data_IF_519413651849
#
_entry.id   IF_519413651849
#
_cell.length_a   1.000
_cell.length_b   1.000
_cell.length_c   1.000
_cell.angle_alpha   90.00
_cell.angle_beta   90.00
_cell.angle_gamma   90.00
#
_symmetry.space_group_name_H-M   'P 1'
#
loop_
_entity.id
_entity.type
_entity.pdbx_description
1 polymer ?
#
# COMPACT_ATOMS: atom_id res chain seq x y z
N UNK A 1 -18.91 -25.94 -16.62
CA UNK A 1 -20.29 -26.16 -16.48
C UNK A 1 -20.47 -28.15 -15.52
N UNK A 2 -19.64 -28.56 -16.50
CA UNK A 2 -20.28 -30.26 -15.79
C UNK A 2 -19.75 -30.41 -14.58
N UNK A 3 -18.52 -30.13 -14.26
CA UNK A 3 -17.97 -30.97 -12.78
C UNK A 3 -19.10 -30.28 -11.75
N UNK A 4 -19.50 -29.11 -11.66
CA UNK A 4 -20.21 -28.72 -10.71
C UNK A 4 -21.51 -29.61 -10.07
N UNK A 5 -21.94 -29.82 -11.39
CA UNK A 5 -23.46 -31.04 -10.88
C UNK A 5 -23.12 -32.50 -10.58
N UNK A 6 -22.36 -32.66 -11.00
CA UNK A 6 -21.76 -34.11 -10.17
C UNK A 6 -21.28 -34.18 -8.63
N UNK A 7 -20.41 -32.45 -8.20
CA UNK A 7 -20.47 -32.25 -6.99
C UNK A 7 -21.69 -32.32 -5.68
N UNK A 8 -22.77 -31.58 -6.35
CA UNK A 8 -23.94 -31.34 -5.54
C UNK A 8 -25.02 -32.60 -5.18
N UNK A 9 -24.56 -33.41 -6.46
CA UNK A 9 -25.39 -34.41 -5.80
C UNK A 9 -24.86 -35.67 -4.98
N UNK A 10 -23.18 -36.02 -4.61
CA UNK A 10 -22.93 -36.42 -3.79
C UNK A 10 -22.89 -36.38 -2.20
N UNK A 11 -23.57 -35.21 -1.96
CA UNK A 11 -23.05 -34.48 -0.72
C UNK A 11 -24.18 -34.36 0.22
N UNK A 12 -25.42 -34.09 -0.75
CA UNK A 12 -27.15 -33.93 0.15
C UNK A 12 -26.72 -32.13 0.91
N UNK A 13 -26.00 -31.69 -0.07
CA UNK A 13 -25.51 -29.84 0.57
C UNK A 13 -26.84 -29.48 0.02
N UNK A 14 -27.61 -28.27 0.34
CA UNK A 14 -28.43 -26.93 0.01
C UNK A 14 -27.82 -26.16 -1.20
N UNK A 15 -28.51 -26.33 -2.19
CA UNK A 15 -28.09 -25.45 -2.84
C UNK A 15 -27.68 -23.73 -3.09
N UNK A 16 -26.51 -23.64 -2.72
CA UNK A 16 -25.98 -22.28 -2.89
C UNK A 16 -26.09 -21.84 -4.52
N UNK A 17 -26.88 -20.50 -4.30
CA UNK A 17 -26.97 -19.82 -5.61
C UNK A 17 -25.65 -19.20 -6.16
N UNK A 18 -24.70 -19.41 -6.92
CA UNK A 18 -23.56 -19.13 -7.52
C UNK A 18 -23.51 -17.51 -8.49
N UNK A 19 -23.35 -16.74 -7.20
CA UNK A 19 -23.41 -15.44 -7.72
C UNK A 19 -22.19 -14.69 -8.10
N UNK A 20 -20.72 -15.38 -7.78
CA UNK A 20 -19.54 -14.90 -8.11
C UNK A 20 -18.64 -15.95 -8.32
N UNK A 21 -17.96 -15.49 -9.87
CA UNK A 21 -16.82 -16.72 -10.57
C UNK A 21 -15.79 -16.91 -9.72
N UNK A 22 -15.08 -16.05 -8.51
CA UNK A 22 -13.69 -16.28 -8.10
C UNK A 22 -13.46 -16.83 -6.89
N UNK A 23 -14.50 -17.26 -6.35
CA UNK A 23 -14.56 -18.48 -4.83
C UNK A 23 -14.65 -19.71 -5.16
N UNK A 24 -15.08 -19.55 -6.37
CA UNK A 24 -15.38 -21.47 -6.85
C UNK A 24 -14.64 -21.73 -7.78
N UNK A 25 -14.16 -20.70 -8.83
CA UNK A 25 -13.06 -21.21 -9.51
C UNK A 25 -11.50 -21.95 -8.66
N UNK A 26 -11.25 -21.09 -7.81
CA UNK A 26 -10.15 -21.72 -6.94
C UNK A 26 -9.85 -22.93 -6.29
N UNK A 27 -11.66 -23.40 -5.90
CA UNK A 27 -11.48 -24.10 -5.07
C UNK A 27 -11.77 -25.66 -6.09
N UNK A 28 -12.38 -25.47 -7.30
CA UNK A 28 -12.12 -26.46 -8.10
C UNK A 28 -10.79 -26.61 -8.84
N UNK A 29 -9.81 -25.61 -9.13
CA UNK A 29 -8.15 -25.57 -9.55
C UNK A 29 -7.48 -26.20 -8.80
N UNK A 30 -7.58 -25.75 -7.94
CA UNK A 30 -7.21 -26.72 -5.95
C UNK A 30 -7.16 -27.86 -5.96
N UNK A 31 -8.63 -28.56 -6.29
CA UNK A 31 -9.13 -30.13 -6.27
C UNK A 31 -8.49 -30.63 -7.43
N UNK A 32 -8.68 -29.69 -8.83
CA UNK A 32 -8.25 -30.37 -9.77
C UNK A 32 -6.65 -30.48 -10.21
N UNK A 33 -5.92 -29.98 -9.56
CA UNK A 33 -4.61 -29.87 -9.20
C UNK A 33 -4.09 -31.56 -9.13
N UNK A 34 -4.67 -31.35 -7.29
CA UNK A 34 -4.68 -32.81 -6.62
C UNK A 34 -4.66 -34.10 -6.76
N UNK A 35 -5.70 -33.57 -7.69
CA UNK A 35 -5.98 -35.59 -8.36
C UNK A 35 -5.46 -35.17 -10.13
N UNK A 36 -4.54 -33.99 -10.56
CA UNK A 36 -3.73 -34.64 -11.48
C UNK A 36 -2.43 -34.93 -10.78
N UNK A 37 -2.18 -35.21 -9.69
CA UNK A 37 -1.06 -35.76 -8.57
C UNK A 37 -0.25 -34.33 -8.79
N UNK A 38 -0.07 -33.53 -8.75
CA UNK A 38 0.70 -32.26 -8.35
C UNK A 38 0.61 -31.50 -7.63
N UNK A 39 0.15 -32.21 -6.50
CA UNK A 39 0.41 -31.63 -4.88
C UNK A 39 0.58 -32.79 -4.10
N UNK A 40 1.60 -32.97 -2.91
CA UNK A 40 1.82 -34.33 -2.42
C UNK A 40 0.73 -33.90 -1.33
N UNK A 41 0.21 -33.07 -0.56
CA UNK A 41 -0.18 -33.05 0.67
C UNK A 41 -1.07 -32.01 0.77
N UNK A 42 -2.81 -32.65 1.21
CA UNK A 42 -3.67 -31.49 1.38
C UNK A 42 -3.89 -31.20 2.93
N UNK A 43 -4.10 -29.92 3.17
CA UNK A 43 -4.41 -29.55 4.45
C UNK A 43 -4.68 -29.62 5.60
N UNK A 44 -4.93 -31.21 6.39
CA UNK A 44 -6.11 -31.68 7.29
C UNK A 44 -7.16 -30.76 7.76
N UNK A 45 -7.17 -30.15 7.96
CA UNK A 45 -7.92 -29.20 8.56
C UNK A 45 -8.47 -27.72 7.40
N UNK A 46 -9.75 -27.54 7.38
CA UNK A 46 -10.14 -26.27 6.54
C UNK A 46 -9.49 -25.47 7.62
N UNK A 47 -8.90 -24.32 7.72
CA UNK A 47 -8.86 -23.13 8.66
C UNK A 47 -9.41 -21.58 7.87
N UNK A 48 -10.05 -21.41 8.07
CA UNK A 48 -10.61 -19.69 7.69
C UNK A 48 -9.34 -18.25 7.26
N UNK A 49 -8.48 -18.48 8.77
CA UNK A 49 -7.36 -17.79 8.31
C UNK A 49 -6.28 -18.21 7.22
N UNK A 50 -6.14 -19.21 6.74
CA UNK A 50 -5.36 -19.24 5.78
C UNK A 50 -6.24 -19.20 4.80
N UNK A 51 -7.29 -19.05 4.53
CA UNK A 51 -7.93 -18.94 3.00
C UNK A 51 -8.08 -17.48 3.14
N UNK A 52 -8.21 -16.69 4.21
CA UNK A 52 -7.81 -14.80 4.69
C UNK A 52 -6.48 -14.54 4.15
N UNK A 53 -5.59 -15.24 4.47
CA UNK A 53 -3.79 -15.16 4.64
C UNK A 53 -3.64 -15.12 2.80
N UNK A 54 -4.33 -15.77 2.13
CA UNK A 54 -3.81 -16.07 0.94
C UNK A 54 -4.63 -15.42 -0.33
N UNK A 55 -5.92 -14.79 0.24
CA UNK A 55 -6.65 -13.66 -0.12
C UNK A 55 -6.00 -12.44 -0.29
N UNK A 56 -5.42 -12.28 0.92
CA UNK A 56 -4.35 -11.12 1.02
C UNK A 56 -3.13 -11.14 0.28
N UNK A 57 -2.95 -12.28 0.43
CA UNK A 57 -1.66 -12.35 -0.64
C UNK A 57 -1.73 -12.12 -1.65
N UNK A 58 -3.34 -12.64 -2.68
CA UNK A 58 -3.21 -12.46 -4.10
C UNK A 58 -4.03 -11.26 -4.35
N UNK A 59 -4.05 -10.19 -3.27
CA UNK A 59 -4.96 -8.87 -3.62
C UNK A 59 -3.32 -8.07 -3.92
N UNK A 60 -2.32 -8.41 -3.18
CA UNK A 60 -1.12 -7.34 -2.86
C UNK A 60 -0.38 -7.68 -4.48
N UNK A 61 -0.48 -9.32 -4.38
CA UNK A 61 0.39 -9.65 -5.50
C UNK A 61 -0.08 -9.02 -7.21
N UNK A 62 -1.39 -9.33 -7.34
CA UNK A 62 -2.50 -8.04 -8.30
C UNK A 62 -2.33 -6.85 -8.47
N UNK A 63 -2.14 -6.20 -7.32
CA UNK A 63 -1.54 -4.58 -6.68
C UNK A 63 -0.48 -4.47 -7.50
N UNK A 64 0.71 -5.18 -7.93
CA UNK A 64 1.81 -4.89 -7.98
C UNK A 64 2.00 -4.24 -9.57
N UNK A 65 1.47 -5.23 -10.20
CA UNK A 65 1.65 -4.24 -11.83
C UNK A 65 0.83 -2.60 -11.84
N UNK A 66 -0.25 -3.02 -11.31
CA UNK A 66 -1.24 -1.59 -10.82
C UNK A 66 -0.70 -0.17 -10.25
N UNK A 67 0.37 -0.65 -9.26
CA UNK A 67 0.64 0.53 -8.53
C UNK A 67 1.47 1.68 -9.30
N UNK A 68 2.44 1.70 -10.03
CA UNK A 68 3.81 1.99 -10.80
C UNK A 68 2.91 3.12 -11.98
N UNK A 69 1.75 2.29 -12.73
CA UNK A 69 1.08 3.31 -13.95
C UNK A 69 -0.14 3.88 -13.66
N UNK A 70 -0.79 3.42 -12.92
CA UNK A 70 -2.08 3.71 -12.68
C UNK A 70 -2.72 4.64 -11.55
N UNK A 71 -2.11 4.27 -10.34
CA UNK A 71 -2.75 4.82 -9.16
C UNK A 71 -2.32 6.13 -9.04
N UNK A 72 -1.08 6.58 -9.54
CA UNK A 72 -0.45 7.88 -9.16
C UNK A 72 1.02 8.37 -10.22
N UNK A 73 0.92 9.07 -11.30
CA UNK A 73 2.58 9.06 -11.74
C UNK A 73 3.35 10.16 -10.81
N UNK A 74 3.87 9.02 -10.13
CA UNK A 74 4.74 9.62 -9.21
C UNK A 74 6.00 9.94 -10.14
N UNK A 75 6.25 9.54 -11.42
CA UNK A 75 7.30 10.14 -12.17
C UNK A 75 7.02 11.33 -12.54
N UNK A 76 5.63 11.83 -12.73
CA UNK A 76 5.26 13.13 -13.31
C UNK A 76 5.77 14.28 -11.67
N UNK A 77 5.08 13.77 -10.54
CA UNK A 77 5.14 14.38 -9.67
C UNK A 77 6.88 15.10 -9.17
N UNK A 78 8.16 13.67 -9.24
CA UNK A 78 9.21 13.83 -9.52
C UNK A 78 9.46 14.65 -10.36
N UNK A 79 9.31 14.55 -11.81
CA UNK A 79 9.84 15.74 -13.03
C UNK A 79 9.88 16.92 -12.88
N UNK A 80 8.56 17.03 -12.22
CA UNK A 80 7.72 18.40 -12.19
C UNK A 80 7.71 19.17 -10.89
N UNK A 81 8.72 18.75 -9.80
CA UNK A 81 8.77 19.18 -8.50
C UNK A 81 10.33 19.23 -8.29
N UNK A 82 11.21 18.71 -9.53
CA UNK A 82 12.52 18.17 -9.72
C UNK A 82 13.08 17.62 -8.30
N UNK A 83 12.21 16.79 -7.39
CA UNK A 83 12.65 16.36 -6.57
C UNK A 83 12.70 14.65 -6.36
N UNK A 84 13.31 13.76 -6.30
CA UNK A 84 13.31 12.91 -5.78
C UNK A 84 12.38 12.09 -5.19
N UNK A 85 11.54 11.12 -5.26
CA UNK A 85 10.48 10.05 -4.89
C UNK A 85 10.87 10.33 -3.15
N UNK A 86 12.40 10.07 -2.76
CA UNK A 86 12.21 9.86 -0.94
C UNK A 86 12.14 10.98 -0.36
N UNK A 87 12.71 12.00 -1.04
CA UNK A 87 12.33 13.53 -0.10
C UNK A 87 11.16 13.67 -0.51
N UNK A 88 10.32 13.63 -0.82
CA UNK A 88 9.07 13.74 -1.14
C UNK A 88 8.50 12.90 0.39
N UNK A 89 8.80 11.84 0.19
CA UNK A 89 8.30 10.56 1.21
C UNK A 89 8.53 11.30 2.93
N UNK A 90 9.81 11.74 2.90
CA UNK A 90 9.95 12.57 3.75
C UNK A 90 9.75 13.54 4.39
N UNK A 91 9.58 14.43 3.68
CA UNK A 91 8.46 16.01 3.93
C UNK A 91 7.43 15.28 4.06
N UNK A 92 6.39 14.30 3.37
CA UNK A 92 4.67 13.41 3.89
C UNK A 92 5.19 13.08 5.42
N UNK A 93 6.46 12.45 5.81
CA UNK A 93 6.64 11.88 7.14
C UNK A 93 6.22 12.94 8.03
N UNK A 94 7.37 14.19 8.13
CA UNK A 94 7.32 15.17 8.98
C UNK A 94 6.26 16.37 8.70
N UNK A 95 5.11 16.22 7.69
CA UNK A 95 4.25 16.88 7.80
C UNK A 95 3.07 16.59 9.07
N UNK A 96 3.42 15.83 9.57
CA UNK A 96 2.23 14.86 10.99
C UNK A 96 2.90 15.44 12.40
N UNK A 97 4.39 15.27 12.17
CA UNK A 97 5.62 15.88 13.35
C UNK A 97 6.41 15.67 13.11
N UNK A 98 7.52 16.31 13.95
CA UNK A 98 8.71 16.10 13.69
C UNK A 98 9.10 14.72 14.51
N UNK A 99 10.23 13.96 13.74
CA UNK A 99 11.01 12.48 13.82
C UNK A 99 12.37 12.55 14.02
N UNK A 100 12.89 11.84 14.54
CA UNK A 100 14.31 11.89 14.81
C UNK A 100 14.90 11.02 12.98
N UNK A 101 15.92 11.42 12.67
CA UNK A 101 16.96 10.11 11.45
C UNK A 101 16.12 8.36 11.98
N UNK A 102 16.10 8.44 13.34
CA UNK A 102 16.21 6.40 13.53
C UNK A 102 14.71 6.46 12.77
N UNK A 103 13.52 7.13 13.42
CA UNK A 103 12.23 6.86 13.10
C UNK A 103 12.30 7.29 11.78
N UNK A 104 12.60 8.25 10.84
CA UNK A 104 12.95 8.14 9.61
C UNK A 104 13.22 6.88 8.73
N UNK A 105 14.50 6.53 9.18
CA UNK A 105 14.94 5.32 8.76
C UNK A 105 13.99 4.00 8.68
N UNK A 106 13.23 3.92 10.30
CA UNK A 106 12.49 2.82 10.28
C UNK A 106 10.78 2.81 9.42
N UNK A 107 10.30 4.15 9.21
CA UNK A 107 9.29 3.98 8.72
C UNK A 107 9.19 4.01 6.97
N UNK A 108 10.34 4.13 6.46
CA UNK A 108 10.86 4.30 5.30
C UNK A 108 11.59 3.33 4.96
N UNK A 109 11.77 2.29 5.34
CA UNK A 109 12.61 0.79 5.37
C UNK A 109 14.01 1.16 4.59
N UNK A 110 14.74 2.28 4.78
CA UNK A 110 15.62 2.55 4.58
C UNK A 110 16.82 2.77 5.38
N UNK A 111 17.56 2.32 5.25
CA UNK A 111 19.43 2.37 6.27
C UNK A 111 19.58 3.86 6.90
N UNK A 112 19.74 3.94 8.15
CA UNK A 112 20.00 5.50 8.56
C UNK A 112 21.41 6.07 7.72
N UNK A 113 22.07 5.57 7.40
CA UNK A 113 23.39 5.92 6.74
C UNK A 113 23.09 6.92 5.18
N UNK A 114 21.79 6.05 4.92
CA UNK A 114 21.16 6.37 3.10
C UNK A 114 20.40 7.40 3.48
N UNK A 115 19.21 8.02 4.57
CA UNK A 115 18.82 8.82 5.46
C UNK A 115 19.41 10.21 5.51
N UNK A 116 20.65 10.12 6.44
CA UNK A 116 21.12 11.26 6.21
C UNK A 116 21.29 12.32 5.47
N UNK A 117 21.86 11.85 4.20
CA UNK A 117 22.13 12.17 3.37
C UNK A 117 21.16 13.49 2.62
N UNK A 118 20.14 12.46 2.58
CA UNK A 118 18.60 13.08 2.07
C UNK A 118 17.80 13.84 3.03
N UNK A 119 18.15 13.94 4.49
CA UNK A 119 17.92 15.38 4.92
C UNK A 119 19.00 16.46 5.09
N UNK A 120 19.91 16.13 4.94
CA UNK A 120 21.10 17.38 4.50
C UNK A 120 20.16 17.92 3.38
N UNK A 121 20.23 17.01 1.80
CA UNK A 121 19.87 18.07 0.73
C UNK A 121 18.49 18.97 0.53
N UNK A 122 17.53 18.55 1.60
CA UNK A 122 16.19 19.04 2.48
C UNK A 122 16.76 20.22 3.24
N UNK A 123 17.17 20.28 3.90
CA UNK A 123 18.11 20.92 4.93
C UNK A 123 18.92 22.41 4.10
N UNK A 124 19.92 21.79 3.31
CA UNK A 124 20.10 22.64 2.48
C UNK A 124 19.44 23.56 1.07
N UNK A 125 18.32 22.34 1.32
CA UNK A 125 17.46 23.30 0.40
C UNK A 125 16.46 24.43 0.95
N UNK A 126 16.73 24.64 2.06
CA UNK A 126 15.86 24.90 3.13
C UNK A 126 14.41 24.71 3.86
N UNK A 127 14.01 23.60 3.76
CA UNK A 127 12.64 22.62 3.45
C UNK A 127 12.39 22.03 4.68
N UNK A 128 13.52 21.67 5.75
CA UNK A 128 13.55 21.70 7.28
C UNK A 128 14.70 21.95 7.76
N UNK A 129 14.65 21.66 9.11
CA UNK A 129 15.89 21.84 9.54
C UNK A 129 16.00 20.39 10.44
N UNK A 130 17.27 20.34 11.52
CA UNK A 130 17.65 19.65 12.21
C UNK A 130 18.51 20.28 13.55
N UNK A 131 17.70 19.98 14.46
CA UNK A 131 17.30 20.38 15.93
C UNK A 131 17.63 19.01 16.82
N UNK A 132 19.40 19.63 17.54
CA UNK A 132 19.55 18.22 18.36
C UNK A 132 18.51 18.48 19.56
N UNK A 133 18.39 17.26 20.13
CA UNK A 133 17.47 17.11 21.64
C UNK A 133 18.32 17.67 22.99
N UNK A 134 17.47 18.30 23.25
CA UNK A 134 17.54 19.07 24.80
C UNK A 134 18.19 18.04 25.68
N UNK A 135 17.62 16.64 25.70
CA UNK A 135 17.41 15.77 26.42
C UNK A 135 18.46 14.86 26.41
N UNK A 136 18.76 14.62 25.43
CA UNK A 136 20.04 13.61 24.35
C UNK A 136 20.65 14.32 23.62
N UNK A 137 21.59 14.84 23.48
CA UNK A 137 22.73 15.59 22.85
C UNK A 137 22.72 14.15 21.60
N UNK A 138 22.56 13.08 21.17
CA UNK A 138 23.09 12.08 20.45
C UNK A 138 21.80 11.90 19.72
N UNK A 139 20.62 12.49 20.12
CA UNK A 139 19.86 12.21 18.74
C UNK A 139 19.16 13.65 18.34
N UNK A 140 18.72 13.51 16.60
CA UNK A 140 18.81 14.36 15.86
C UNK A 140 17.33 14.21 15.40
N UNK A 141 16.33 15.44 15.62
CA UNK A 141 15.21 15.86 15.38
C UNK A 141 14.90 16.48 13.83
N UNK A 142 14.28 16.36 13.09
CA UNK A 142 14.05 16.69 11.88
C UNK A 142 12.83 17.69 11.65
N UNK A 143 12.68 19.00 11.48
CA UNK A 143 11.28 19.44 11.84
C UNK A 143 11.28 20.00 10.38
N UNK A 144 9.95 20.42 10.06
CA UNK A 144 9.78 20.50 8.53
C UNK A 144 9.60 22.25 8.70
N UNK A 145 10.09 23.04 7.99
CA UNK A 145 10.11 24.27 7.95
C UNK A 145 8.58 25.10 7.03
N UNK A 146 7.96 26.20 7.33
CA UNK A 146 7.48 26.91 6.16
C UNK A 146 7.39 26.64 4.91
N UNK A 147 8.74 26.48 4.51
CA UNK A 147 8.91 25.98 2.78
C UNK A 147 8.70 24.99 2.21
N UNK A 148 9.30 24.13 3.22
CA UNK A 148 8.65 22.77 3.42
C UNK A 148 7.14 22.29 3.47
N UNK A 149 6.61 22.87 4.19
CA UNK A 149 5.02 23.02 3.79
C UNK A 149 4.38 23.29 2.84
N UNK A 150 4.73 24.42 2.01
CA UNK A 150 4.40 25.02 0.87
C UNK A 150 4.56 24.11 0.26
N UNK A 151 6.15 23.32 -0.05
CA UNK A 151 6.08 22.15 -1.08
C UNK A 151 5.68 21.38 -1.40
N UNK A 152 5.04 21.00 -0.15
CA UNK A 152 4.06 20.06 -0.01
C UNK A 152 2.39 20.04 0.16
N UNK A 153 2.31 21.02 0.27
CA UNK A 153 0.77 21.96 -0.72
C UNK A 153 0.76 21.86 -1.36
N UNK A 154 1.76 21.95 -2.36
CA UNK A 154 2.03 22.31 -4.53
C UNK A 154 2.09 20.85 -4.65
N UNK A 155 2.61 19.94 -4.10
CA UNK A 155 2.68 18.15 -4.63
C UNK A 155 1.04 17.85 -4.51
N UNK A 156 0.47 18.17 -3.20
CA UNK A 156 -1.12 17.75 -3.28
C UNK A 156 -1.90 18.35 -4.17
N UNK A 157 -1.52 19.63 -4.50
CA UNK A 157 -2.40 20.06 -5.39
C UNK A 157 -2.08 19.04 -6.58
N UNK A 158 -1.10 18.73 -7.35
CA UNK A 158 -0.93 18.10 -8.04
C UNK A 158 -1.16 16.58 -8.50
N UNK A 159 -1.39 16.21 -7.22
CA UNK A 159 -2.00 14.45 -6.63
C UNK A 159 -3.10 14.85 -6.93
N UNK A 160 -3.77 16.31 -6.25
CA UNK A 160 -5.45 15.74 -6.65
C UNK A 160 -5.57 16.31 -7.69
N UNK A 161 -5.07 17.18 -8.30
CA UNK A 161 -5.52 17.43 -9.96
C UNK A 161 -5.64 15.56 -10.90
N UNK A 162 -4.51 14.70 -10.47
CA UNK A 162 -4.29 13.71 -11.21
C UNK A 162 -5.36 12.84 -10.70
N UNK A 163 -5.64 12.80 -9.68
CA UNK A 163 -6.88 12.14 -9.16
C UNK A 163 -8.44 12.78 -10.01
N UNK A 164 -8.66 14.22 -9.82
CA UNK A 164 -9.39 14.46 -10.61
C UNK A 164 -9.64 14.56 -12.02
N UNK A 165 -8.68 13.90 -12.93
CA UNK A 165 -8.53 13.26 -14.16
C UNK A 165 -9.12 12.17 -14.15
N UNK A 166 -9.69 11.16 -13.08
CA UNK A 166 -9.93 9.76 -13.42
C UNK A 166 -11.43 10.10 -13.44
N UNK A 167 -11.91 11.40 -13.23
CA UNK A 167 -13.81 11.35 -13.41
C UNK A 167 -14.13 10.55 -15.19
N UNK A 168 -12.86 10.59 -16.06
CA UNK A 168 -13.80 9.93 -17.12
C UNK A 168 -13.89 8.31 -16.90
N UNK A 169 -12.96 7.66 -15.84
CA UNK A 169 -12.87 5.98 -16.05
C UNK A 169 -13.34 5.40 -14.58
N UNK A 170 -14.29 6.06 -14.01
CA UNK A 170 -14.54 5.59 -12.93
C UNK A 170 -15.60 6.68 -12.36
N UNK A 171 -16.79 5.84 -11.96
CA UNK A 171 -18.13 6.29 -11.16
C UNK A 171 -17.59 7.14 -9.77
N UNK A 172 -18.50 8.09 -9.42
CA UNK A 172 -18.61 8.34 -7.75
C UNK A 172 -18.76 7.13 -6.97
N UNK A 173 -19.10 6.37 -7.38
CA UNK A 173 -19.35 4.99 -6.17
C UNK A 173 -17.88 4.72 -5.97
N UNK A 174 -17.21 4.48 -7.06
CA UNK A 174 -16.08 3.20 -7.23
C UNK A 174 -14.60 4.30 -6.67
N UNK A 175 -15.16 5.81 -6.63
CA UNK A 175 -14.44 6.44 -6.34
C UNK A 175 -14.14 6.29 -4.58
N UNK A 176 -15.36 6.88 -4.11
CA UNK A 176 -15.91 6.58 -3.03
C UNK A 176 -15.31 5.32 -2.11
N UNK A 177 -15.13 4.30 -2.51
CA UNK A 177 -15.02 3.09 -2.59
C UNK A 177 -13.24 2.54 -2.62
N UNK A 178 -12.85 3.53 -3.48
CA UNK A 178 -11.53 3.37 -3.27
C UNK A 178 -10.57 4.08 -1.96
N UNK A 179 -11.26 5.55 -2.19
CA UNK A 179 -10.99 6.08 -0.95
C UNK A 179 -11.31 5.13 0.21
N UNK A 180 -12.49 4.69 0.54
CA UNK A 180 -12.47 3.55 1.58
C UNK A 180 -11.75 3.08 1.64
N UNK A 181 -11.42 2.07 1.14
CA UNK A 181 -10.42 1.23 0.79
C UNK A 181 -9.33 1.62 1.33
N UNK A 182 -8.05 2.74 0.47
CA UNK A 182 -6.97 3.10 0.75
C UNK A 182 -7.12 3.92 2.30
N UNK A 183 -8.19 4.31 3.13
CA UNK A 183 -8.04 4.77 4.28
C UNK A 183 -7.76 3.39 5.26
N UNK A 184 -8.86 2.57 4.89
CA UNK A 184 -8.38 1.41 5.62
C UNK A 184 -7.34 0.73 5.61
N UNK A 185 -6.46 0.83 4.33
CA UNK A 185 -4.88 0.70 4.33
C UNK A 185 -3.86 1.45 4.77
N UNK A 186 -4.72 2.82 4.92
CA UNK A 186 -3.45 3.70 5.74
C UNK A 186 -3.57 3.40 7.43
N UNK A 187 -4.85 3.23 7.71
CA UNK A 187 -5.49 2.65 9.49
C UNK A 187 -4.59 1.30 9.85
N UNK A 188 -4.89 0.47 8.64
CA UNK A 188 -4.24 -0.90 9.42
C UNK A 188 -2.58 -1.24 8.88
N UNK A 189 -2.37 -0.91 7.75
CA UNK A 189 -0.75 -0.65 7.76
C UNK A 189 0.06 0.14 8.73
N UNK A 190 -0.75 1.18 9.31
CA UNK A 190 0.05 2.22 10.12
C UNK A 190 0.09 1.32 11.46
N UNK A 191 -0.65 0.56 11.83
CA UNK A 191 -1.03 -0.13 13.24
C UNK A 191 0.36 -1.87 12.97
N UNK A 192 0.61 -1.88 12.22
CA UNK A 192 1.52 -2.69 11.90
C UNK A 192 2.82 -2.69 12.27
N UNK A 193 3.50 -0.75 11.54
CA UNK A 193 4.58 -0.42 11.85
C UNK A 193 4.54 0.35 12.95
N UNK A 194 4.21 0.32 14.16
CA UNK A 194 4.10 0.95 15.85
C UNK A 194 4.30 -0.19 17.06
#
# INVERSE_FOLDING_TARGET
MFCCKMWQKAQGMPAVRLDTPDRVCYKITMYCSYLSGRWSSMPKKWNEDAVLVESVAGNIFEMLPVFPKSLLHIDALVRDHQMPFSHIQILVLLSRREMSIGQISERLGIAKPNITPLVDILRDSGLVERIRSQTDRRIVHVHLLPAGAEKLAAIRRDVAAQVAAWKGSLSRSEIKEFNNALASIVRIAGSINE
#
